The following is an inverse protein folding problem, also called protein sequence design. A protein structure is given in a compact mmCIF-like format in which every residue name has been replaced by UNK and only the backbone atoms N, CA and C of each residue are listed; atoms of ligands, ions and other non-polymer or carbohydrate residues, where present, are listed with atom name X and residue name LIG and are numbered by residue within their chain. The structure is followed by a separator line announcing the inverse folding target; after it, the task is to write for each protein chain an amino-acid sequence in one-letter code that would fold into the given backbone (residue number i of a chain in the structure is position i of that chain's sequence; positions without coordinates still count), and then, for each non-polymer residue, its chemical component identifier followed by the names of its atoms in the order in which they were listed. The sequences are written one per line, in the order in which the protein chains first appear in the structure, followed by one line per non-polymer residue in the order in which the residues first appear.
data_IF_783301911525
#
_entry.id   IF_783301911525
#
_cell.length_a   1.000
_cell.length_b   1.000
_cell.length_c   1.000
_cell.angle_alpha   90.00
_cell.angle_beta   90.00
_cell.angle_gamma   90.00
#
_symmetry.space_group_name_H-M   'P 1'
#
loop_
_entity.id
_entity.type
_entity.pdbx_description
1 polymer ?
#
# COMPACT_ATOMS: atom_id res chain seq x y z
N UNK A 1 -39.91 15.79 6.58
CA UNK A 1 -38.67 15.00 5.64
C UNK A 1 -37.69 15.43 5.31
N UNK A 2 -37.70 17.06 4.97
CA UNK A 2 -36.66 17.90 5.06
C UNK A 2 -35.23 18.00 5.86
N UNK A 3 -36.40 17.87 7.61
CA UNK A 3 -34.95 17.68 8.29
C UNK A 3 -34.32 16.46 8.67
N UNK A 4 -34.79 15.53 7.95
CA UNK A 4 -34.11 13.95 8.20
C UNK A 4 -33.43 13.85 7.02
N UNK A 5 -33.42 15.03 5.57
CA UNK A 5 -32.25 14.39 4.39
C UNK A 5 -31.29 16.04 5.46
N UNK A 6 -31.90 17.08 5.51
CA UNK A 6 -30.59 17.68 6.52
C UNK A 6 -29.11 17.32 6.94
N UNK A 7 -30.23 16.47 8.17
CA UNK A 7 -29.51 15.44 9.41
C UNK A 7 -28.64 14.60 8.82
N UNK A 8 -29.01 14.20 7.76
CA UNK A 8 -28.36 13.20 6.83
C UNK A 8 -26.95 13.61 6.19
N UNK A 9 -26.96 14.57 5.58
CA UNK A 9 -26.09 15.36 5.16
C UNK A 9 -25.26 15.93 5.99
N UNK A 10 -25.70 16.61 6.80
CA UNK A 10 -24.46 16.81 8.25
C UNK A 10 -23.54 15.55 8.92
N UNK A 11 -24.38 14.25 8.72
CA UNK A 11 -23.54 13.27 9.05
C UNK A 11 -22.73 12.65 8.30
N UNK A 12 -23.25 12.87 7.09
CA UNK A 12 -22.23 12.15 6.53
C UNK A 12 -20.91 13.35 5.69
N UNK A 13 -21.25 14.55 6.25
CA UNK A 13 -20.21 16.03 5.77
C UNK A 13 -18.84 15.68 7.26
N UNK A 14 -19.58 15.37 8.66
CA UNK A 14 -19.09 15.43 9.35
C UNK A 14 -18.39 13.54 9.59
N UNK A 15 -18.52 12.46 8.85
CA UNK A 15 -17.85 11.31 8.48
C UNK A 15 -16.96 12.13 7.54
N UNK A 16 -16.94 12.65 6.36
CA UNK A 16 -16.06 12.88 5.29
C UNK A 16 -14.80 13.84 6.10
N UNK A 17 -15.15 14.78 6.81
CA UNK A 17 -14.54 15.79 7.89
C UNK A 17 -13.49 14.95 8.53
N UNK A 18 -14.03 13.98 9.25
CA UNK A 18 -13.47 12.83 9.74
C UNK A 18 -11.99 11.99 9.24
N UNK A 19 -12.77 11.69 7.97
CA UNK A 19 -11.82 10.98 6.96
C UNK A 19 -10.08 11.68 6.45
N UNK A 20 -10.42 13.03 6.30
CA UNK A 20 -9.78 13.80 5.37
C UNK A 20 -8.84 14.28 6.79
N UNK A 21 -9.13 14.94 8.07
CA UNK A 21 -8.46 14.84 9.01
C UNK A 21 -7.81 13.41 9.60
N UNK A 22 -8.42 12.03 9.87
CA UNK A 22 -7.08 11.03 10.08
C UNK A 22 -6.21 10.84 8.97
N UNK A 23 -6.43 11.07 7.89
CA UNK A 23 -5.70 11.28 6.48
C UNK A 23 -4.71 12.11 6.55
N UNK A 24 -4.96 13.59 6.53
CA UNK A 24 -3.74 14.06 6.85
C UNK A 24 -2.98 14.27 8.44
N UNK A 25 -3.31 13.90 9.01
CA UNK A 25 -2.76 13.20 10.42
C UNK A 25 -1.79 11.61 10.42
N UNK A 26 -1.89 10.83 9.24
CA UNK A 26 -1.22 9.51 8.98
C UNK A 26 -0.13 10.14 8.89
N UNK A 27 0.54 8.97 9.13
CA UNK A 27 2.27 8.79 8.84
C UNK A 27 2.57 8.96 7.14
N UNK A 28 1.61 8.26 6.56
CA UNK A 28 1.58 8.18 4.74
C UNK A 28 1.52 9.39 4.49
N UNK A 29 0.97 10.32 4.90
CA UNK A 29 0.71 11.90 4.29
C UNK A 29 2.02 12.32 4.56
N UNK A 30 2.57 12.61 6.12
CA UNK A 30 4.29 13.23 6.61
C UNK A 30 5.03 12.67 5.66
N UNK A 31 5.50 11.47 5.31
CA UNK A 31 6.34 10.95 4.93
C UNK A 31 6.73 10.80 3.53
N UNK A 32 5.56 11.32 2.59
CA UNK A 32 5.09 11.46 0.87
C UNK A 32 5.09 12.31 0.75
N UNK A 33 4.03 13.25 1.51
CA UNK A 33 3.84 14.68 0.75
C UNK A 33 2.12 14.47 0.00
N UNK A 34 1.87 13.54 -0.64
CA UNK A 34 0.45 13.16 -1.06
C UNK A 34 -1.04 13.72 -0.84
N UNK A 35 -1.03 14.47 -1.35
CA UNK A 35 -2.63 15.20 -0.93
C UNK A 35 -3.60 13.89 -1.07
N UNK A 36 -4.74 13.55 -0.50
CA UNK A 36 -5.63 12.70 -0.15
C UNK A 36 -6.57 12.01 -1.54
N UNK A 37 -6.70 12.79 -2.45
CA UNK A 37 -6.85 13.35 -4.02
C UNK A 37 -6.05 12.47 -5.01
N UNK A 38 -4.84 12.43 -4.64
CA UNK A 38 -3.97 12.17 -4.99
C UNK A 38 -3.59 10.64 -4.81
N UNK A 39 -4.01 10.81 -3.60
CA UNK A 39 -3.55 8.54 -2.73
C UNK A 39 -5.31 8.13 -4.04
N UNK A 40 -6.47 8.89 -3.82
CA UNK A 40 -7.38 8.38 -4.05
C UNK A 40 -7.50 8.17 -5.99
N UNK A 41 -7.22 8.39 -6.57
CA UNK A 41 -6.89 8.94 -7.95
C UNK A 41 -5.84 7.92 -8.48
N UNK A 42 -4.83 8.16 -7.88
CA UNK A 42 -3.40 6.95 -8.44
C UNK A 42 -3.42 5.66 -8.02
N UNK A 43 -3.69 4.79 -9.05
CA UNK A 43 -3.62 3.45 -8.22
C UNK A 43 -2.07 2.51 -7.78
N UNK A 44 -1.05 3.10 -7.97
CA UNK A 44 0.05 2.65 -7.27
C UNK A 44 -0.02 3.17 -6.37
N UNK A 45 0.11 4.69 -6.14
CA UNK A 45 0.33 5.08 -4.74
C UNK A 45 -0.76 4.99 -3.54
N UNK A 46 -2.46 4.49 -4.33
CA UNK A 46 -3.23 4.02 -3.81
C UNK A 46 -2.76 2.66 -2.98
N UNK A 47 -2.29 1.68 -3.91
CA UNK A 47 -1.92 0.42 -3.42
C UNK A 47 -0.86 0.63 -2.10
N UNK A 48 0.00 1.57 -2.35
CA UNK A 48 1.27 1.70 -1.14
C UNK A 48 0.56 2.11 -0.13
N UNK A 49 -0.55 3.57 -0.04
CA UNK A 49 -1.40 3.66 1.21
C UNK A 49 -1.74 2.35 1.75
N UNK A 50 -2.68 1.17 1.31
CA UNK A 50 -3.24 0.43 1.58
C UNK A 50 -2.15 -0.49 2.32
N UNK A 51 -1.12 -0.60 1.74
CA UNK A 51 0.01 -1.76 2.09
C UNK A 51 0.92 -1.13 3.76
N UNK A 52 0.56 0.47 3.94
CA UNK A 52 0.77 1.18 4.84
C UNK A 52 0.08 1.33 5.93
N UNK A 53 -1.11 0.95 5.39
CA UNK A 53 -2.45 0.73 6.56
C UNK A 53 -2.92 -0.04 7.43
N UNK A 54 -1.97 -1.34 6.30
CA UNK A 54 -1.96 -2.96 6.69
C UNK A 54 -1.01 -3.22 7.87
N UNK A 55 0.37 -2.27 7.68
CA UNK A 55 1.12 -2.64 8.64
C UNK A 55 0.97 -2.24 10.15
N UNK A 56 -0.19 -1.16 10.09
CA UNK A 56 -0.78 -0.97 11.61
C UNK A 56 -1.18 -1.66 12.32
N UNK A 57 -1.07 -2.94 11.97
CA UNK A 57 -1.80 -4.04 12.52
C UNK A 57 -0.60 -4.90 12.89
N UNK A 58 0.67 -4.29 12.68
CA UNK A 58 1.46 -5.01 13.08
C UNK A 58 2.00 -5.30 14.36
N UNK A 59 2.76 -6.11 15.02
CA UNK A 59 2.99 -6.36 16.75
C UNK A 59 4.40 -5.95 16.54
N UNK A 60 5.22 -5.10 17.60
CA UNK A 60 6.28 -4.84 17.57
C UNK A 60 7.18 -2.94 17.05
N UNK A 61 7.48 -2.96 17.05
CA UNK A 61 7.99 -1.76 16.85
C UNK A 61 8.67 -1.63 14.91
N UNK A 62 8.53 -0.95 14.23
CA UNK A 62 9.43 -0.71 13.11
C UNK A 62 9.25 0.59 12.62
N UNK A 63 10.35 0.49 11.45
CA UNK A 63 10.53 1.77 10.62
C UNK A 63 10.17 1.64 9.56
N UNK A 64 9.23 2.45 9.40
CA UNK A 64 9.19 2.42 7.23
C UNK A 64 9.81 3.33 6.84
N UNK A 65 9.83 2.82 5.34
CA UNK A 65 10.54 3.54 4.32
C UNK A 65 9.94 3.74 3.03
N UNK A 66 9.69 4.67 2.59
CA UNK A 66 8.89 4.82 0.90
C UNK A 66 9.63 5.44 0.16
N UNK A 67 9.36 5.01 -1.29
CA UNK A 67 9.74 5.72 -2.05
C UNK A 67 11.18 5.52 -2.66
N UNK A 68 12.25 4.63 -2.30
CA UNK A 68 13.40 4.17 -1.77
C UNK A 68 13.89 4.16 -3.16
N UNK A 69 14.95 4.55 -3.66
CA UNK A 69 16.07 4.77 -4.66
C UNK A 69 17.23 4.10 -4.25
N UNK A 70 17.63 3.34 -4.79
CA UNK A 70 19.26 2.19 -5.04
C UNK A 70 19.87 2.09 -6.11
N UNK A 71 21.15 2.43 -5.72
CA UNK A 71 21.84 2.49 -6.71
C UNK A 71 22.43 0.86 -7.35
N UNK A 72 21.82 0.24 -8.62
CA UNK A 72 22.30 -0.61 -9.03
C UNK A 72 23.43 -0.40 -9.93
N UNK A 73 24.43 -1.84 -9.97
CA UNK A 73 25.23 -1.62 -11.18
C UNK A 73 24.29 -1.50 -12.92
N UNK A 74 23.23 -1.53 -12.92
CA UNK A 74 22.24 -1.42 -14.07
C UNK A 74 21.76 0.06 -14.18
N UNK A 75 22.16 0.50 -13.01
CA UNK A 75 21.26 1.95 -12.81
C UNK A 75 19.91 2.26 -11.42
N UNK A 76 19.18 2.79 -11.40
CA UNK A 76 18.61 3.15 -10.24
C UNK A 76 17.67 2.04 -9.85
N UNK A 77 17.28 1.09 -9.19
CA UNK A 77 16.34 -0.01 -8.98
C UNK A 77 15.01 1.01 -7.70
N UNK A 78 14.17 1.34 -8.01
CA UNK A 78 13.13 2.29 -6.95
C UNK A 78 12.23 0.83 -6.41
N UNK A 79 12.35 1.39 -5.11
CA UNK A 79 11.24 0.28 -4.02
C UNK A 79 10.11 1.09 -3.27
N UNK A 80 8.88 0.37 -3.19
CA UNK A 80 7.91 1.07 -3.05
C UNK A 80 8.19 1.51 -1.43
N UNK A 81 8.25 0.47 -0.78
CA UNK A 81 8.40 0.02 0.75
C UNK A 81 9.00 -0.46 1.80
N UNK A 82 9.92 -0.14 2.29
CA UNK A 82 10.88 -1.01 3.35
C UNK A 82 10.15 -1.29 4.68
N UNK A 83 10.85 -2.33 5.31
CA UNK A 83 9.93 -2.27 6.71
C UNK A 83 11.07 -2.93 7.57
N UNK A 84 11.61 -1.81 8.81
CA UNK A 84 12.94 -2.78 9.08
C UNK A 84 12.13 -2.72 10.49
N UNK A 85 11.90 -4.20 10.86
CA UNK A 85 11.20 -4.54 12.29
C UNK A 85 12.09 -5.56 13.16
N UNK A 86 11.90 -5.34 14.19
CA UNK A 86 12.79 -6.47 15.41
C UNK A 86 12.84 -7.87 14.91
N UNK A 87 11.96 -8.21 13.92
CA UNK A 87 11.84 -9.63 13.30
C UNK A 87 13.32 -9.94 11.89
N UNK A 88 13.25 -8.39 11.37
CA UNK A 88 14.12 -8.63 10.25
C UNK A 88 13.61 -7.25 9.22
N UNK A 89 14.36 -7.42 8.29
CA UNK A 89 14.00 -6.16 7.09
C UNK A 89 12.90 -6.59 6.30
N UNK A 90 12.31 -5.99 6.12
CA UNK A 90 11.25 -6.48 4.74
C UNK A 90 11.14 -5.51 3.46
N UNK A 91 11.22 -5.97 2.14
CA UNK A 91 11.17 -4.92 1.37
C UNK A 91 9.83 -5.82 0.22
N UNK A 92 9.58 -4.46 0.09
CA UNK A 92 8.08 -4.57 -0.85
C UNK A 92 8.19 -3.30 -2.24
N UNK A 93 7.93 -4.69 -3.09
CA UNK A 93 7.73 -3.87 -4.02
C UNK A 93 6.53 -4.25 -5.06
N UNK A 94 5.73 -3.39 -5.21
CA UNK A 94 4.05 -3.70 -5.55
C UNK A 94 4.12 -3.68 -6.92
N UNK A 95 3.77 -4.62 -7.64
CA UNK A 95 3.27 -5.41 -9.01
C UNK A 95 1.76 -5.44 -9.21
N UNK A 96 1.54 -4.21 -10.66
CA UNK A 96 0.35 -4.56 -11.29
C UNK A 96 0.26 -5.93 -11.81
N UNK A 97 -0.55 -7.32 -11.84
CA UNK A 97 -0.14 -8.43 -12.11
C UNK A 97 -1.75 -8.39 -12.54
N UNK A 98 -2.03 -9.04 -14.00
CA UNK A 98 -3.23 -9.80 -14.18
C UNK A 98 -3.51 -11.09 -13.99
N UNK A 99 -4.63 -12.06 -14.46
CA UNK A 99 -4.71 -13.34 -14.22
C UNK A 99 -4.27 -14.09 -12.60
N UNK A 100 -4.09 -15.59 -12.52
CA UNK A 100 -3.93 -16.28 -11.36
C UNK A 100 -2.22 -16.08 -10.66
N UNK A 101 -1.89 -15.54 -9.56
CA UNK A 101 -0.67 -15.69 -9.13
C UNK A 101 -0.54 -17.63 -8.17
N UNK A 102 0.17 -17.90 -8.96
CA UNK A 102 0.43 -19.36 -7.81
C UNK A 102 1.51 -19.46 -7.22
N UNK A 103 1.69 -19.74 -5.96
CA UNK A 103 3.12 -19.97 -5.15
C UNK A 103 2.53 -19.81 -3.55
N UNK A 104 3.40 -20.71 -2.58
CA UNK A 104 3.59 -20.42 -1.42
C UNK A 104 4.79 -19.60 -0.96
N UNK A 105 4.28 -19.85 0.30
CA UNK A 105 5.74 -18.47 0.87
C UNK A 105 6.71 -19.54 1.16
N UNK A 106 7.24 -20.51 1.21
CA UNK A 106 8.50 -20.75 0.55
C UNK A 106 9.15 -21.09 -0.58
N UNK A 107 8.25 -21.09 -1.64
CA UNK A 107 8.66 -20.94 -2.84
C UNK A 107 9.54 -19.65 -3.30
N UNK A 108 10.59 -19.96 -3.62
CA UNK A 108 11.69 -18.89 -4.04
C UNK A 108 11.03 -17.89 -5.20
N UNK A 109 10.19 -18.36 -5.47
CA UNK A 109 9.91 -17.66 -7.11
C UNK A 109 8.19 -18.27 -7.17
N UNK A 110 7.47 -17.04 -7.81
CA UNK A 110 5.79 -17.32 -7.93
C UNK A 110 5.78 -17.41 -9.13
N UNK A 111 4.73 -18.14 -10.00
CA UNK A 111 4.44 -18.36 -11.33
C UNK A 111 2.99 -17.15 -11.52
N UNK A 112 3.01 -16.90 -12.40
CA UNK A 112 1.38 -15.58 -12.94
C UNK A 112 1.22 -16.40 -14.03
N UNK A 113 -0.23 -16.94 -14.18
CA UNK A 113 -1.12 -17.52 -15.12
C UNK A 113 -1.58 -16.63 -15.46
N UNK A 114 -1.04 -16.14 -16.80
CA UNK A 114 -2.32 -14.97 -17.36
C UNK A 114 -3.01 -15.92 -18.71
N UNK A 115 -4.65 -15.51 -18.25
CA UNK A 115 -5.12 -16.34 -19.54
C UNK A 115 -5.51 -14.91 -20.39
N UNK A 116 -5.80 -15.10 -21.88
CA UNK A 116 -5.57 -14.41 -22.71
C UNK A 116 -6.94 -13.60 -22.82
N UNK A 117 -7.77 -13.12 -21.87
CA UNK A 117 -8.87 -12.33 -21.49
C UNK A 117 -9.28 -12.14 -20.02
N UNK A 118 -8.89 -11.60 -19.57
CA UNK A 118 -9.95 -10.74 -18.13
C UNK A 118 -8.72 -9.71 -17.69
N UNK A 119 -9.06 -8.52 -17.52
CA UNK A 119 -8.62 -7.58 -16.55
C UNK A 119 -9.68 -7.62 -15.54
N UNK A 120 -8.61 -8.23 -14.26
CA UNK A 120 -9.00 -7.63 -12.50
C UNK A 120 -7.90 -7.83 -12.06
N UNK A 121 -7.27 -6.96 -11.16
CA UNK A 121 -6.14 -6.64 -10.03
C UNK A 121 -5.99 -7.75 -8.69
N UNK A 122 -5.20 -8.11 -9.38
CA UNK A 122 -4.26 -8.72 -7.57
C UNK A 122 -2.72 -7.99 -6.84
N UNK A 123 -3.34 -7.34 -5.83
CA UNK A 123 -1.93 -6.95 -5.13
C UNK A 123 -0.96 -8.07 -4.69
N UNK A 124 0.64 -8.11 -5.22
CA UNK A 124 1.27 -9.27 -4.86
C UNK A 124 2.18 -8.30 -3.61
N UNK A 125 2.45 -9.00 -2.33
CA UNK A 125 3.48 -8.68 -1.90
C UNK A 125 4.66 -9.51 -1.87
N UNK A 126 5.85 -9.29 -2.28
CA UNK A 126 6.87 -9.99 -2.07
C UNK A 126 7.75 -9.87 -0.64
N UNK A 127 7.63 -11.03 0.13
CA UNK A 127 8.53 -10.93 1.28
C UNK A 127 10.12 -11.29 1.23
N UNK A 128 10.90 -10.10 1.17
CA UNK A 128 12.25 -10.64 0.86
C UNK A 128 12.82 -11.05 2.42
N UNK A 129 12.33 -11.97 2.50
CA UNK A 129 13.14 -12.32 4.04
C UNK A 129 15.00 -13.11 4.14
N UNK A 130 15.80 -12.61 3.99
CA UNK A 130 17.13 -12.95 3.96
C UNK A 130 17.45 -13.69 5.48
N UNK A 131 17.37 -15.23 5.27
CA UNK A 131 17.80 -16.27 6.06
C UNK A 131 19.42 -15.80 5.79
N UNK A 132 19.60 -15.53 7.10
CA UNK A 132 21.28 -15.71 7.78
C UNK A 132 21.27 -17.28 7.59
#
# INVERSE_FOLDING_TARGET
MAILFLTIFIVIGILFAFRVYTYENSEFRKITGYSLFTVLTNLHIKNTYLLVQSLKYLQGEYKLLLNLAFPTMDGKRILDAMVIHESGIYVFNIQHKNGWIYGREQDDQWVQATDKKINCCHLLIRLLRRKN
#
